data_IF_113812145566
#
_entry.id   IF_113812145566
#
_cell.length_a   1.000
_cell.length_b   1.000
_cell.length_c   1.000
_cell.angle_alpha   90.00
_cell.angle_beta   90.00
_cell.angle_gamma   90.00
#
_symmetry.space_group_name_H-M   'P 1'
#
loop_
_entity.id
_entity.type
_entity.pdbx_description
1 polymer ?
#
# COMPACT_ATOMS: atom_id res chain seq x y z
N UNK A 1 12.32 -10.16 15.89
CA UNK A 1 11.98 -9.93 14.06
C UNK A 1 11.70 -11.35 13.91
N UNK A 2 10.84 -11.74 13.09
CA UNK A 2 10.88 -12.88 12.29
C UNK A 2 11.99 -12.55 10.92
N UNK A 3 12.88 -13.51 10.80
CA UNK A 3 14.13 -13.52 9.38
C UNK A 3 13.60 -13.08 8.46
N UNK A 4 12.49 -13.34 7.95
CA UNK A 4 11.34 -12.46 6.41
C UNK A 4 11.78 -11.19 6.47
N UNK A 5 11.17 -10.91 7.95
CA UNK A 5 11.00 -9.24 7.84
C UNK A 5 12.42 -8.31 8.22
N UNK A 6 13.52 -9.36 8.92
CA UNK A 6 14.53 -8.90 9.12
C UNK A 6 15.61 -8.41 7.31
N UNK A 7 14.97 -9.35 7.18
CA UNK A 7 16.08 -9.29 5.29
C UNK A 7 15.23 -8.66 4.80
N UNK A 8 13.77 -8.16 4.56
CA UNK A 8 13.24 -7.35 3.95
C UNK A 8 13.36 -6.04 4.24
N UNK A 9 13.66 -5.61 5.79
CA UNK A 9 13.74 -4.10 5.76
C UNK A 9 15.20 -3.87 5.73
N UNK A 10 16.03 -5.05 5.83
CA UNK A 10 17.81 -4.62 5.51
C UNK A 10 17.74 -4.07 4.46
N UNK A 11 16.75 -4.39 2.85
CA UNK A 11 16.85 -4.66 1.93
C UNK A 11 16.10 -2.98 1.52
N UNK A 12 15.38 -2.72 2.02
CA UNK A 12 14.57 -1.35 2.24
C UNK A 12 15.12 -0.72 2.52
N UNK A 13 16.01 -0.88 3.70
CA UNK A 13 16.79 0.35 3.70
C UNK A 13 17.86 1.12 3.12
N UNK A 14 18.08 -0.07 2.15
CA UNK A 14 19.01 -0.04 1.29
C UNK A 14 18.65 0.64 0.23
N UNK A 15 17.79 0.38 -0.50
CA UNK A 15 16.99 1.23 -1.61
C UNK A 15 16.41 2.64 -0.94
N UNK A 16 15.36 2.02 0.16
CA UNK A 16 15.59 4.22 1.00
C UNK A 16 16.45 4.81 0.84
N UNK A 17 17.48 4.29 1.20
CA UNK A 17 19.11 5.26 1.45
C UNK A 17 19.28 6.31 -0.05
N UNK A 18 18.91 4.91 -0.91
CA UNK A 18 19.31 5.53 -2.28
C UNK A 18 18.02 6.41 -3.28
N UNK A 19 17.31 6.35 -2.81
CA UNK A 19 15.73 6.86 -3.03
C UNK A 19 15.83 8.53 -2.33
N UNK A 20 16.48 8.76 -0.80
CA UNK A 20 16.28 9.88 -0.21
C UNK A 20 17.74 10.63 -0.81
N UNK A 21 19.05 10.22 -1.47
CA UNK A 21 20.45 10.74 -2.18
C UNK A 21 19.33 10.87 -3.16
N UNK A 22 18.34 10.42 -4.27
CA UNK A 22 17.80 10.88 -5.28
C UNK A 22 16.94 12.15 -5.07
N UNK A 23 16.12 11.99 -4.05
CA UNK A 23 15.40 12.97 -3.28
C UNK A 23 15.92 14.33 -3.86
N UNK A 24 16.83 14.12 -3.10
CA UNK A 24 18.26 15.68 -3.04
C UNK A 24 18.73 15.81 -4.22
N UNK A 25 18.14 15.43 -5.43
CA UNK A 25 18.72 15.96 -6.80
C UNK A 25 17.81 15.29 -7.84
N UNK A 26 16.15 15.69 -7.64
CA UNK A 26 15.30 15.40 -8.40
C UNK A 26 15.69 16.07 -10.20
N UNK A 27 16.14 16.73 -10.71
CA UNK A 27 16.33 16.86 -11.96
C UNK A 27 17.77 16.00 -12.26
N UNK A 28 18.23 15.56 -11.51
CA UNK A 28 18.94 14.45 -12.13
C UNK A 28 18.27 12.99 -12.54
N UNK A 29 16.99 13.10 -12.05
CA UNK A 29 16.09 11.62 -12.21
C UNK A 29 15.91 11.33 -12.98
N UNK A 30 15.96 10.73 -13.88
CA UNK A 30 15.29 10.38 -15.45
C UNK A 30 14.22 9.58 -15.53
N UNK A 31 13.05 10.17 -16.31
CA UNK A 31 11.43 9.85 -16.19
C UNK A 31 11.29 9.17 -17.14
N UNK A 32 10.22 7.92 -17.09
CA UNK A 32 9.52 7.27 -18.39
C UNK A 32 8.49 7.37 -17.78
N UNK A 33 7.29 7.20 -19.37
CA UNK A 33 6.05 7.69 -18.68
C UNK A 33 5.33 5.79 -19.15
N UNK A 34 4.59 5.11 -18.75
CA UNK A 34 4.05 4.30 -18.94
C UNK A 34 2.97 4.25 -19.95
N UNK A 35 1.84 4.87 -18.93
CA UNK A 35 0.85 5.56 -19.81
C UNK A 35 0.23 7.06 -19.14
N UNK A 36 -0.74 7.61 -19.27
CA UNK A 36 -1.44 8.83 -19.03
C UNK A 36 -1.55 8.50 -17.32
N UNK A 37 -0.68 9.88 -16.83
CA UNK A 37 -0.77 9.67 -15.47
C UNK A 37 -0.17 8.65 -14.73
N UNK A 38 0.55 7.79 -15.30
CA UNK A 38 1.73 6.44 -14.55
C UNK A 38 2.59 7.00 -15.23
N UNK A 39 4.00 7.31 -14.23
CA UNK A 39 5.35 7.24 -14.60
C UNK A 39 5.83 6.10 -13.97
N UNK A 40 7.40 6.14 -14.69
CA UNK A 40 8.29 5.23 -13.54
C UNK A 40 9.81 5.88 -14.10
N UNK A 41 10.46 6.12 -12.89
CA UNK A 41 11.70 6.41 -12.84
C UNK A 41 13.12 5.46 -12.48
N UNK A 42 14.24 5.99 -13.01
CA UNK A 42 15.34 4.99 -12.71
C UNK A 42 15.58 5.03 -11.14
N UNK A 43 14.95 5.35 -10.59
CA UNK A 43 14.61 5.38 -8.66
C UNK A 43 14.09 3.87 -8.67
N UNK A 44 13.25 3.91 -9.12
CA UNK A 44 12.02 2.64 -9.09
C UNK A 44 12.81 1.32 -9.42
N UNK A 45 13.12 1.54 -10.94
CA UNK A 45 14.09 0.74 -11.62
C UNK A 45 15.73 0.17 -10.35
N UNK A 46 16.10 0.86 -9.58
CA UNK A 46 17.15 1.01 -8.93
C UNK A 46 16.81 0.88 -7.61
N UNK A 47 15.37 0.54 -6.92
CA UNK A 47 14.90 0.68 -5.71
C UNK A 47 14.64 -1.06 -5.95
N UNK A 48 14.02 -1.42 -7.05
CA UNK A 48 14.13 -3.03 -7.17
C UNK A 48 15.04 -3.59 -7.22
N UNK A 49 16.17 -3.72 -8.13
CA UNK A 49 16.81 -4.30 -8.50
C UNK A 49 17.66 -4.42 -6.80
N UNK A 50 17.78 -3.38 -5.88
CA UNK A 50 18.10 -3.53 -4.63
C UNK A 50 17.43 -4.70 -3.63
N UNK A 51 16.02 -4.55 -3.96
CA UNK A 51 15.21 -5.72 -3.48
C UNK A 51 14.79 -6.69 -3.54
N UNK A 52 15.44 -6.99 -4.97
CA UNK A 52 15.20 -8.43 -6.09
C UNK A 52 16.81 -9.40 -5.52
N UNK A 53 17.59 -9.01 -5.64
CA UNK A 53 18.95 -9.64 -5.54
C UNK A 53 18.57 -9.95 -4.30
N UNK A 54 18.61 -8.82 -2.82
CA UNK A 54 18.70 -9.10 -1.52
C UNK A 54 17.63 -10.17 -1.62
N UNK A 55 16.61 -10.46 -1.89
CA UNK A 55 15.93 -11.22 -1.56
C UNK A 55 16.03 -13.22 -2.13
N UNK A 56 16.43 -12.79 -3.46
CA UNK A 56 17.09 -13.73 -4.20
C UNK A 56 18.28 -14.62 -3.52
N UNK A 57 18.86 -13.73 -2.38
CA UNK A 57 20.46 -14.14 -2.30
C UNK A 57 20.10 -15.29 -1.09
N UNK A 58 19.22 -14.37 -0.29
CA UNK A 58 18.44 -14.98 0.78
C UNK A 58 17.55 -15.79 0.41
N UNK A 59 16.58 -15.80 -0.33
CA UNK A 59 15.25 -17.27 -0.33
C UNK A 59 15.60 -17.23 -2.30
N UNK A 60 16.54 -17.88 -2.72
CA UNK A 60 16.95 -18.89 -4.00
C UNK A 60 15.66 -19.20 -4.62
N UNK A 61 14.38 -19.88 -3.79
CA UNK A 61 13.68 -20.89 -4.02
C UNK A 61 11.93 -20.05 -4.18
N UNK A 62 11.77 -18.80 -3.38
CA UNK A 62 11.45 -18.08 -3.19
C UNK A 62 10.77 -17.65 -4.97
N UNK A 63 9.08 -17.31 -5.23
CA UNK A 63 8.60 -16.23 -6.05
C UNK A 63 8.81 -14.79 -5.80
N UNK A 64 9.25 -14.02 -6.89
CA UNK A 64 9.29 -12.53 -6.17
C UNK A 64 8.17 -11.83 -7.53
N UNK A 65 6.96 -11.08 -6.90
CA UNK A 65 6.48 -10.38 -7.90
C UNK A 65 6.40 -8.86 -8.04
N UNK A 66 7.02 -8.39 -8.92
CA UNK A 66 7.80 -6.63 -8.45
C UNK A 66 6.63 -5.89 -9.60
N UNK A 67 6.25 -4.86 -9.58
CA UNK A 67 5.82 -3.60 -10.40
C UNK A 67 6.33 -3.59 -11.63
N UNK A 68 8.23 -3.07 -11.19
CA UNK A 68 8.33 -2.89 -12.57
C UNK A 68 8.74 -4.04 -13.77
N UNK A 69 9.57 -5.09 -13.23
CA UNK A 69 10.41 -6.15 -13.60
C UNK A 69 9.76 -7.47 -14.15
N UNK A 70 8.10 -6.94 -13.23
CA UNK A 70 7.74 -8.60 -13.54
C UNK A 70 7.63 -9.71 -12.29
N UNK A 71 7.61 -11.00 -13.57
CA UNK A 71 8.00 -12.49 -11.84
C UNK A 71 8.92 -12.74 -12.02
N UNK A 72 9.68 -13.26 -10.88
CA UNK A 72 10.76 -13.46 -11.04
C UNK A 72 10.90 -15.30 -10.38
N UNK A 73 11.08 -16.14 -10.44
CA UNK A 73 11.43 -17.76 -10.12
C UNK A 73 10.39 -18.49 -10.35
N UNK A 74 9.52 -20.08 -10.00
CA UNK A 74 9.05 -20.64 -9.95
C UNK A 74 7.43 -19.70 -9.72
N UNK A 75 6.54 -20.55 -10.88
CA UNK A 75 4.92 -19.90 -10.28
C UNK A 75 4.85 -20.96 -9.15
N UNK A 76 5.42 -22.61 -9.31
CA UNK A 76 4.68 -23.39 -7.84
C UNK A 76 5.29 -23.07 -7.15
N UNK A 77 6.41 -22.27 -6.96
CA UNK A 77 6.60 -21.68 -5.38
C UNK A 77 5.88 -21.53 -4.11
N UNK A 78 6.33 -22.34 -2.98
CA UNK A 78 4.84 -21.71 -2.01
C UNK A 78 5.36 -20.70 -1.32
N UNK A 79 6.35 -19.33 -1.37
CA UNK A 79 6.64 -18.21 -1.09
C UNK A 79 6.55 -17.70 -2.16
N UNK A 80 5.73 -16.67 -2.39
CA UNK A 80 5.48 -15.44 -3.20
C UNK A 80 6.27 -13.95 -2.21
N UNK A 81 7.27 -13.27 -2.32
CA UNK A 81 7.21 -11.63 -2.72
C UNK A 81 6.26 -10.67 -3.57
N UNK A 82 5.66 -10.18 -2.90
CA UNK A 82 4.69 -8.77 -3.56
C UNK A 82 5.38 -7.84 -3.33
N UNK A 83 6.09 -7.08 -4.23
CA UNK A 83 6.89 -5.71 -4.09
C UNK A 83 6.48 -4.51 -4.98
N UNK A 84 6.02 -3.68 -3.96
CA UNK A 84 6.30 -2.17 -5.20
C UNK A 84 7.44 -1.26 -4.52
N UNK A 85 8.79 -0.83 -5.43
CA UNK A 85 9.50 -0.58 -5.27
C UNK A 85 9.58 0.66 -5.21
N UNK A 86 8.65 1.38 -5.22
CA UNK A 86 8.79 3.23 -4.77
C UNK A 86 6.53 3.54 -5.01
N UNK A 87 6.07 3.03 -4.05
CA UNK A 87 4.93 3.61 -3.84
C UNK A 87 4.96 5.15 -3.69
N UNK A 88 4.15 5.94 -4.79
CA UNK A 88 3.90 6.87 -4.64
C UNK A 88 5.18 7.87 -5.45
N UNK A 89 5.19 7.11 -6.68
CA UNK A 89 6.72 7.79 -7.74
C UNK A 89 5.97 9.20 -8.35
N UNK A 90 4.57 9.02 -8.22
CA UNK A 90 4.25 10.98 -8.68
C UNK A 90 4.63 11.82 -7.52
N UNK A 91 4.67 11.24 -6.44
CA UNK A 91 4.94 12.34 -5.14
C UNK A 91 6.08 12.08 -4.91
N UNK A 92 7.42 11.33 -5.27
CA UNK A 92 8.07 11.53 -5.16
C UNK A 92 9.41 12.29 -6.54
N UNK A 93 8.85 12.54 -7.51
CA UNK A 93 8.93 13.27 -8.51
C UNK A 93 8.87 14.64 -8.30
N UNK A 94 7.70 14.78 -7.66
CA UNK A 94 7.54 16.59 -7.12
C UNK A 94 8.47 16.62 -6.22
N UNK A 95 8.87 15.69 -5.14
CA UNK A 95 9.66 16.18 -3.90
C UNK A 95 8.28 16.23 -2.67
N UNK A 96 7.34 15.43 -3.07
CA UNK A 96 6.07 15.37 -2.05
C UNK A 96 6.38 14.12 -1.40
N UNK A 97 6.67 14.28 0.38
CA UNK A 97 7.45 12.83 1.35
C UNK A 97 6.08 11.85 1.46
N UNK A 98 5.58 11.64 0.26
CA UNK A 98 4.52 10.31 0.62
C UNK A 98 4.98 9.72 -0.47
N UNK A 99 5.83 9.14 -0.27
CA UNK A 99 6.47 7.55 -0.69
C UNK A 99 6.49 6.36 -0.18
N UNK A 100 6.46 5.26 -0.56
CA UNK A 100 6.83 4.27 0.35
C UNK A 100 7.50 2.94 -0.49
N UNK A 101 8.22 2.00 0.25
CA UNK A 101 8.96 0.67 -0.67
C UNK A 101 7.71 -0.07 0.51
N UNK A 102 6.83 -0.92 -0.56
CA UNK A 102 5.92 -1.71 -0.05
C UNK A 102 6.53 -3.60 -0.69
N UNK A 103 6.35 -4.30 0.42
CA UNK A 103 6.92 -5.80 0.56
C UNK A 103 5.76 -6.56 1.45
N UNK A 104 5.26 -7.43 0.31
CA UNK A 104 4.40 -8.83 1.70
C UNK A 104 4.82 -9.70 1.03
N UNK A 105 4.72 -10.59 1.82
CA UNK A 105 5.24 -11.99 1.86
C UNK A 105 3.80 -13.23 1.88
N UNK A 106 3.47 -14.06 0.96
CA UNK A 106 2.94 -15.04 0.41
C UNK A 106 3.50 -16.21 0.98
N UNK A 107 2.56 -17.19 1.84
CA UNK A 107 2.58 -18.45 1.72
C UNK A 107 1.62 -19.65 1.35
N UNK A 108 1.55 -20.24 0.24
CA UNK A 108 0.50 -20.25 -0.69
C UNK A 108 -0.47 -19.86 -0.69
N UNK A 109 -0.40 -18.79 -1.41
CA UNK A 109 -1.64 -17.91 -1.57
C UNK A 109 -2.12 -16.73 -0.42
N UNK A 110 -1.34 -17.03 1.14
CA UNK A 110 -2.02 -16.66 2.22
C UNK A 110 -0.75 -15.68 2.70
N UNK A 111 -1.19 -13.86 3.20
CA UNK A 111 -0.57 -13.22 3.28
C UNK A 111 0.47 -13.79 4.84
N UNK A 112 1.86 -13.51 5.32
CA UNK A 112 2.44 -13.78 6.14
C UNK A 112 2.88 -12.50 6.47
N UNK A 113 3.54 -11.65 5.81
CA UNK A 113 4.36 -11.10 6.38
C UNK A 113 4.51 -9.89 5.29
N UNK A 114 4.28 -8.07 6.31
CA UNK A 114 4.24 -7.08 5.71
C UNK A 114 5.30 -5.96 6.06
N UNK A 115 5.64 -5.20 5.23
CA UNK A 115 6.63 -4.21 5.81
C UNK A 115 6.05 -3.24 4.82
N UNK A 116 6.25 -1.89 4.87
CA UNK A 116 6.02 -0.61 4.42
C UNK A 116 6.85 0.46 4.72
N UNK A 117 7.92 0.74 3.95
CA UNK A 117 8.54 2.06 4.60
C UNK A 117 8.83 3.37 3.95
N UNK A 118 8.53 3.94 4.41
CA UNK A 118 8.27 5.41 4.09
C UNK A 118 9.91 6.12 4.35
N UNK A 119 10.72 6.42 3.30
CA UNK A 119 12.37 6.47 4.06
C UNK A 119 12.59 8.18 4.77
N UNK A 120 11.96 9.03 3.83
CA UNK A 120 11.74 10.46 3.87
C UNK A 120 11.68 10.55 5.33
N UNK A 121 10.35 9.93 6.08
CA UNK A 121 9.83 9.94 6.98
C UNK A 121 10.47 9.27 8.54
N UNK A 122 11.51 8.10 7.66
CA UNK A 122 11.79 7.11 8.63
C UNK A 122 10.60 5.93 9.53
N UNK A 123 9.46 6.56 8.67
CA UNK A 123 8.32 5.50 9.57
C UNK A 123 8.63 3.89 8.52
N UNK A 124 8.40 2.66 9.21
CA UNK A 124 8.83 1.24 9.34
C UNK A 124 7.27 0.85 10.07
N UNK A 125 6.03 0.50 9.14
CA UNK A 125 5.37 -0.61 9.47
C UNK A 125 5.63 -1.90 9.23
N UNK A 126 5.06 -2.44 10.20
CA UNK A 126 5.25 -4.15 10.02
C UNK A 126 4.41 -4.73 10.74
N UNK A 127 3.80 -6.29 10.00
CA UNK A 127 2.79 -7.08 10.47
C UNK A 127 3.67 -8.37 10.11
N UNK A 128 3.52 -9.52 11.09
CA UNK A 128 3.48 -11.00 10.83
C UNK A 128 1.80 -11.35 11.18
N UNK A 129 1.12 -12.05 10.42
CA UNK A 129 0.07 -12.66 10.90
C UNK A 129 -0.16 -13.48 12.32
N UNK A 130 -1.11 -13.37 12.60
CA UNK A 130 -1.49 -13.62 14.20
C UNK A 130 -0.80 -12.84 14.86
N UNK A 131 0.34 -11.46 14.63
CA UNK A 131 1.20 -11.35 16.21
C UNK A 131 0.94 -9.22 15.97
N UNK A 132 0.01 -9.21 15.07
CA UNK A 132 -0.33 -7.78 15.29
C UNK A 132 0.56 -6.75 14.70
N UNK A 133 0.16 -5.33 14.42
CA UNK A 133 1.06 -4.75 13.48
C UNK A 133 1.70 -3.44 14.34
N UNK A 134 2.88 -3.26 13.75
CA UNK A 134 3.76 -1.92 14.89
C UNK A 134 4.38 -1.31 13.41
N UNK A 135 4.60 0.07 14.27
CA UNK A 135 5.06 1.54 13.61
C UNK A 135 6.31 1.12 14.50
N UNK A 136 7.60 1.77 13.93
CA UNK A 136 8.68 1.84 14.44
C UNK A 136 8.63 1.23 15.95
N UNK A 137 8.89 -0.28 16.10
CA UNK A 137 8.54 -1.19 17.22
C UNK A 137 7.42 -0.75 18.02
N UNK A 138 6.54 0.23 18.19
CA UNK A 138 5.51 0.71 18.93
C UNK A 138 3.62 -0.29 18.08
N UNK A 139 3.77 -1.19 19.08
CA UNK A 139 2.29 -1.51 18.61
C UNK A 139 1.17 -0.32 17.82
N UNK A 140 0.98 -0.42 17.45
CA UNK A 140 -0.52 0.31 16.31
C UNK A 140 -1.82 -0.74 16.63
N UNK A 141 -2.67 -0.03 16.27
CA UNK A 141 -4.28 0.00 16.24
C UNK A 141 -5.09 0.92 15.02
N UNK A 142 -5.57 -0.03 14.57
CA UNK A 142 -6.96 0.99 13.72
C UNK A 142 -7.87 1.90 14.97
N UNK A 143 -8.30 3.26 14.41
CA UNK A 143 -8.99 3.90 15.51
C UNK A 143 -10.11 3.13 16.05
N UNK A 144 -10.92 4.21 16.75
CA UNK A 144 -12.02 3.63 17.45
C UNK A 144 -13.01 4.28 17.22
N UNK A 145 -13.06 5.32 16.67
CA UNK A 145 -14.28 5.99 15.93
C UNK A 145 -15.33 4.92 15.64
N UNK A 146 -16.34 5.70 15.56
CA UNK A 146 -17.79 5.32 15.48
C UNK A 146 -18.68 5.79 14.22
N UNK A 147 -18.58 7.51 14.89
CA UNK A 147 -19.37 8.15 14.13
C UNK A 147 -18.94 8.74 12.90
N UNK A 148 -19.58 8.04 11.43
CA UNK A 148 -18.63 8.24 10.30
C UNK A 148 -18.33 10.01 9.80
N UNK A 149 -19.50 11.03 10.94
CA UNK A 149 -18.99 12.60 10.31
C UNK A 149 -17.75 12.86 11.45
N UNK A 150 -17.04 12.15 12.05
CA UNK A 150 -16.10 12.62 12.72
C UNK A 150 -14.90 11.44 12.48
N UNK A 151 -14.90 11.35 10.88
CA UNK A 151 -14.31 10.07 10.47
C UNK A 151 -13.28 10.91 9.23
N UNK A 152 -12.20 10.48 9.06
CA UNK A 152 -11.13 11.06 8.01
C UNK A 152 -11.41 9.94 7.30
N UNK A 153 -11.50 9.66 6.19
CA UNK A 153 -11.31 8.78 5.11
C UNK A 153 -10.65 9.03 3.55
N UNK A 154 -9.41 8.39 3.64
CA UNK A 154 -8.79 8.14 2.51
C UNK A 154 -8.99 7.82 1.38
N UNK A 155 -8.80 8.46 0.28
CA UNK A 155 -8.75 7.57 -1.71
C UNK A 155 -7.96 8.07 -2.44
N UNK A 156 -8.08 7.22 -3.14
CA UNK A 156 -7.47 7.11 -4.53
C UNK A 156 -8.04 8.08 -5.65
N UNK A 157 -7.61 8.74 -6.83
CA UNK A 157 -8.48 8.78 -8.19
C UNK A 157 -8.38 7.75 -9.23
N UNK A 158 -9.19 7.62 -9.71
CA UNK A 158 -9.32 6.67 -10.87
C UNK A 158 -8.66 7.35 -12.33
N UNK A 159 -7.30 7.59 -11.93
CA UNK A 159 -6.81 8.71 -12.81
C UNK A 159 -6.47 7.94 -14.20
N UNK A 160 -5.45 6.86 -14.23
CA UNK A 160 -5.92 6.08 -15.60
C UNK A 160 -6.57 5.45 -16.12
N UNK A 161 -7.71 4.93 -14.99
CA UNK A 161 -9.27 4.46 -16.20
C UNK A 161 -10.24 5.22 -15.76
N UNK A 162 -10.20 6.42 -16.65
CA UNK A 162 -11.34 7.50 -16.52
C UNK A 162 -12.85 7.00 -16.52
N UNK A 163 -13.21 5.75 -16.84
CA UNK A 163 -14.17 5.37 -17.06
C UNK A 163 -15.07 4.70 -15.69
N UNK A 164 -14.19 5.17 -14.80
CA UNK A 164 -14.90 4.82 -13.16
C UNK A 164 -14.89 6.27 -12.62
N UNK A 165 -14.38 7.30 -13.27
CA UNK A 165 -14.30 8.75 -12.41
C UNK A 165 -15.47 9.26 -12.17
N UNK A 166 -16.98 9.14 -13.09
CA UNK A 166 -18.19 9.50 -12.55
C UNK A 166 -18.79 8.61 -11.32
N UNK A 167 -18.87 7.33 -11.35
CA UNK A 167 -18.80 6.91 -10.10
C UNK A 167 -18.18 6.73 -8.92
N UNK A 168 -16.77 7.70 -9.14
CA UNK A 168 -16.08 7.78 -8.43
C UNK A 168 -16.39 8.88 -7.54
N UNK A 169 -16.64 10.42 -8.58
CA UNK A 169 -16.28 11.05 -8.24
C UNK A 169 -18.60 11.05 -7.28
N UNK A 170 -19.39 10.26 -7.58
CA UNK A 170 -20.17 9.68 -7.12
C UNK A 170 -20.39 9.83 -5.33
N UNK A 171 -19.35 8.21 -5.09
CA UNK A 171 -19.04 8.25 -4.26
C UNK A 171 -18.47 9.40 -3.00
N UNK A 172 -17.68 9.57 -3.93
CA UNK A 172 -16.31 10.84 -3.14
C UNK A 172 -17.49 11.51 -2.35
N UNK A 173 -18.27 12.04 -3.18
CA UNK A 173 -19.45 13.41 -2.96
C UNK A 173 -20.23 13.22 -2.00
N UNK A 174 -20.36 11.72 -1.28
CA UNK A 174 -21.24 11.24 -0.42
C UNK A 174 -20.41 10.97 1.00
N UNK A 175 -19.00 10.62 0.74
CA UNK A 175 -18.36 10.81 1.71
C UNK A 175 -17.82 12.58 2.39
N UNK A 176 -17.89 13.23 1.51
CA UNK A 176 -17.52 14.55 2.01
C UNK A 176 -18.28 14.89 2.74
N UNK A 177 -19.88 14.73 2.15
CA UNK A 177 -21.49 14.75 3.08
C UNK A 177 -21.40 14.85 4.30
N UNK A 178 -20.93 13.06 4.51
CA UNK A 178 -20.90 12.80 5.99
C UNK A 178 -19.62 12.45 7.14
N UNK A 179 -18.77 12.78 6.33
CA UNK A 179 -17.36 12.95 6.92
C UNK A 179 -17.04 13.65 7.89
N UNK A 180 -15.76 14.00 8.32
CA UNK A 180 -14.87 14.85 8.73
C UNK A 180 -14.31 15.74 7.66
N UNK A 181 -13.77 14.87 6.45
CA UNK A 181 -13.00 15.08 5.74
C UNK A 181 -12.66 14.14 4.45
N UNK A 182 -12.13 14.32 3.73
CA UNK A 182 -11.15 13.01 2.90
C UNK A 182 -9.77 13.50 2.71
N UNK A 183 -8.85 12.54 2.26
CA UNK A 183 -7.38 12.48 1.98
C UNK A 183 -6.93 12.01 0.82
N UNK A 184 -6.62 12.59 0.19
CA UNK A 184 -5.54 12.20 -1.23
C UNK A 184 -4.13 12.26 -0.83
N UNK A 185 -3.57 11.02 -0.64
CA UNK A 185 -2.36 11.30 0.01
C UNK A 185 -1.45 10.66 -1.45
N UNK A 186 -2.17 9.78 -1.84
CA UNK A 186 -1.12 9.27 -3.61
C UNK A 186 -0.38 8.25 -3.28
N UNK A 187 -0.13 7.52 -2.08
CA UNK A 187 0.46 6.44 -2.06
C UNK A 187 -0.52 5.07 -1.16
N UNK A 188 -1.33 4.37 -2.14
CA UNK A 188 -1.93 2.97 -1.64
C UNK A 188 -1.74 2.07 -0.48
N UNK A 189 -0.26 2.08 -0.07
CA UNK A 189 0.37 1.74 1.10
C UNK A 189 0.46 2.18 2.19
N UNK A 190 0.27 3.69 2.39
CA UNK A 190 0.41 4.49 3.20
C UNK A 190 -0.39 4.84 4.06
N UNK A 191 -1.75 4.87 2.56
CA UNK A 191 -3.19 5.38 3.54
C UNK A 191 -3.59 4.08 4.30
N UNK A 192 -2.91 3.06 3.97
CA UNK A 192 -3.52 1.95 4.70
C UNK A 192 -2.74 1.71 5.61
N UNK A 193 -1.77 2.07 5.68
CA UNK A 193 -1.02 2.08 6.79
C UNK A 193 -1.60 3.33 7.79
N UNK A 194 -1.75 4.72 7.74
CA UNK A 194 -2.57 5.23 8.19
C UNK A 194 -3.70 4.80 9.03
N UNK A 195 -4.40 4.41 7.99
CA UNK A 195 -5.73 3.59 8.86
C UNK A 195 -5.33 2.92 9.86
N UNK A 196 -4.12 1.73 9.58
CA UNK A 196 -3.66 0.58 10.35
C UNK A 196 -3.11 1.73 11.79
N UNK A 197 -2.73 2.75 11.96
CA UNK A 197 -2.26 3.73 13.00
C UNK A 197 -3.16 4.43 14.08
N UNK A 198 -4.25 4.32 12.92
CA UNK A 198 -5.70 5.17 13.28
C UNK A 198 -5.46 6.48 12.50
N UNK A 199 -4.68 7.28 12.17
CA UNK A 199 -4.58 8.56 11.42
C UNK A 199 -5.75 8.96 10.45
N UNK A 200 -6.31 7.48 9.68
CA UNK A 200 -6.94 7.91 9.00
C UNK A 200 -8.33 6.62 9.69
N UNK A 201 -9.28 7.00 9.32
CA UNK A 201 -10.50 6.14 10.28
C UNK A 201 -11.25 4.64 8.88
N UNK A 202 -10.58 5.09 7.64
CA UNK A 202 -11.28 4.13 6.50
C UNK A 202 -10.36 5.24 4.99
N UNK A 203 -10.36 3.78 4.17
CA UNK A 203 -10.03 4.51 2.88
C UNK A 203 -10.41 3.22 1.70
N UNK A 204 -10.43 3.80 0.76
CA UNK A 204 -11.43 3.17 -0.32
C UNK A 204 -10.45 3.92 -1.81
N UNK A 205 -10.23 2.31 -2.26
CA UNK A 205 -9.77 3.10 -3.66
C UNK A 205 -10.14 1.78 -5.08
N UNK A 206 -9.96 2.13 -6.11
CA UNK A 206 -10.40 1.09 -7.23
C UNK A 206 -9.36 0.83 -7.89
N UNK A 207 -9.47 -0.14 -8.51
CA UNK A 207 -7.99 -0.67 -9.66
C UNK A 207 -6.90 -0.44 -9.29
N UNK A 208 -6.08 -0.99 -7.69
CA UNK A 208 -4.79 -0.96 -7.49
C UNK A 208 -4.65 -1.93 -7.71
N UNK A 209 -3.13 -2.32 -7.81
CA UNK A 209 -2.40 -3.56 -8.21
C UNK A 209 -1.91 -4.57 -6.81
N UNK A 210 -1.82 -5.48 -6.87
CA UNK A 210 -0.94 -6.32 -5.85
C UNK A 210 -0.17 -5.58 -4.80
N UNK A 211 0.77 -5.16 -5.26
CA UNK A 211 1.97 -4.50 -4.87
C UNK A 211 1.51 -3.49 -4.07
N UNK A 212 0.72 -2.51 -3.97
CA UNK A 212 0.03 -1.36 -3.76
C UNK A 212 -0.58 -1.24 -2.20
N UNK A 213 -1.24 -2.86 -2.59
CA UNK A 213 -2.36 -3.09 -1.30
C UNK A 213 -1.53 -4.28 -0.72
N UNK A 214 -1.52 -5.45 -1.10
CA UNK A 214 -0.87 -6.43 0.08
C UNK A 214 0.01 -6.28 1.41
N UNK A 215 0.76 -5.54 1.27
CA UNK A 215 1.71 -5.07 2.30
C UNK A 215 0.31 -4.62 3.37
N UNK A 216 -0.09 -2.57 2.89
CA UNK A 216 -0.93 -2.41 3.62
C UNK A 216 -1.99 -2.96 4.33
N UNK A 217 -2.80 -3.63 3.77
CA UNK A 217 -3.99 -4.92 4.17
C UNK A 217 -3.60 -5.56 5.26
N UNK A 218 -2.44 -6.59 5.37
CA UNK A 218 -2.14 -7.08 6.17
C UNK A 218 -1.75 -6.52 7.53
N UNK A 219 -1.02 -5.26 7.21
CA UNK A 219 -0.79 -4.35 8.62
C UNK A 219 -2.52 -3.62 8.89
N UNK A 220 -3.37 -3.03 8.17
CA UNK A 220 -4.87 -3.00 8.86
C UNK A 220 -5.03 -3.96 9.58
N UNK A 221 -5.12 -5.41 9.09
CA UNK A 221 -5.79 -6.53 9.64
C UNK A 221 -5.06 -6.83 11.04
N UNK A 222 -3.67 -6.84 10.73
CA UNK A 222 -3.07 -7.09 11.80
C UNK A 222 -3.28 -5.89 12.86
N UNK A 223 -3.38 -4.94 12.71
CA UNK A 223 -4.11 -3.62 13.80
C UNK A 223 -5.22 -3.58 14.35
N UNK A 224 -6.27 -5.07 13.47
CA UNK A 224 -7.65 -4.83 14.27
C UNK A 224 -8.65 -4.24 13.18
N UNK A 225 -8.26 -3.63 11.82
CA UNK A 225 -8.97 -3.68 10.90
C UNK A 225 -9.56 -5.03 10.32
N UNK A 226 -10.72 -4.57 8.86
CA UNK A 226 -10.97 -5.06 8.01
C UNK A 226 -10.94 -4.64 7.07
N UNK A 227 -9.99 -5.50 5.97
CA UNK A 227 -10.40 -5.04 4.34
C UNK A 227 -11.17 -6.03 3.73
N UNK A 228 -11.95 -5.40 2.85
CA UNK A 228 -12.49 -6.08 2.04
C UNK A 228 -12.52 -5.22 0.23
N UNK A 229 -13.37 -5.84 -0.64
CA UNK A 229 -13.49 -5.70 -1.97
C UNK A 229 -14.95 -4.50 -1.57
N UNK A 230 -14.85 -3.92 -2.43
CA UNK A 230 -16.30 -2.65 -2.75
C UNK A 230 -17.64 -3.33 -2.35
N UNK A 231 -17.73 -5.00 -2.20
CA UNK A 231 -18.90 -5.27 -1.87
C UNK A 231 -18.89 -6.01 -0.49
N UNK A 232 -18.06 -5.54 0.01
CA UNK A 232 -17.51 -6.21 1.41
C UNK A 232 -16.92 -7.91 1.93
N UNK A 233 -16.85 -8.54 0.35
CA UNK A 233 -16.14 -9.79 0.06
C UNK A 233 -14.89 -9.87 0.42
N UNK A 234 -14.07 -10.80 -0.19
CA UNK A 234 -12.29 -10.77 0.35
C UNK A 234 -11.81 -10.80 -1.44
N UNK A 235 -12.15 -10.67 -2.30
CA UNK A 235 -11.70 -10.25 -3.64
C UNK A 235 -11.05 -9.14 -3.78
N UNK A 236 -10.40 -8.12 -3.02
CA UNK A 236 -9.88 -7.27 -3.25
C UNK A 236 -8.59 -7.08 -3.45
N UNK A 237 -7.85 -8.32 -3.24
CA UNK A 237 -5.82 -8.58 -3.85
C UNK A 237 -6.41 -8.89 -5.51
N UNK A 238 -7.03 -9.40 -5.54
CA UNK A 238 -7.30 -9.77 -7.30
C UNK A 238 -7.90 -8.94 -8.20
N UNK A 239 -9.23 -8.12 -7.59
CA UNK A 239 -9.78 -7.19 -8.08
C UNK A 239 -8.60 -5.72 -8.05
N UNK A 240 -8.11 -5.67 -7.07
CA UNK A 240 -7.70 -4.24 -6.83
C UNK A 240 -8.72 -3.09 -6.21
N UNK A 241 -9.99 -3.34 -6.01
CA UNK A 241 -10.72 -2.65 -5.47
C UNK A 241 -10.79 -2.85 -3.95
N UNK A 242 -10.54 -1.83 -3.25
CA UNK A 242 -10.00 -1.98 -2.29
C UNK A 242 -11.05 -1.07 -0.75
N UNK A 243 -11.65 -1.54 0.24
CA UNK A 243 -12.05 -0.79 1.30
C UNK A 243 -11.59 -1.31 2.50
N UNK A 244 -10.94 -0.58 3.21
CA UNK A 244 -10.21 -0.61 4.85
C UNK A 244 -10.62 0.18 6.09
N UNK A 245 -10.94 0.12 7.20
CA UNK A 245 -11.14 0.45 8.48
C UNK A 245 -11.55 -0.37 9.58
N UNK A 246 -12.04 0.62 10.43
CA UNK A 246 -12.46 -0.28 11.93
C UNK A 246 -13.59 -0.91 11.99
N UNK A 247 -14.18 -2.42 12.40
CA UNK A 247 -14.98 -2.76 12.12
C UNK A 247 -16.75 -2.30 11.80
N UNK A 248 -16.77 -0.67 12.72
CA UNK A 248 -17.98 -0.23 13.18
C UNK A 248 -17.89 0.82 11.62
N UNK A 249 -16.61 1.58 10.93
CA UNK A 249 -16.49 2.50 10.01
C UNK A 249 -16.75 1.88 9.08
N UNK A 250 -16.01 0.80 8.49
CA UNK A 250 -16.69 -0.47 6.94
C UNK A 250 -17.99 -0.17 6.91
N UNK A 251 -18.63 -0.61 7.89
CA UNK A 251 -20.04 -1.06 7.42
C UNK A 251 -20.87 0.22 6.97
N UNK A 252 -20.64 1.31 7.51
CA UNK A 252 -20.85 2.76 6.86
C UNK A 252 -20.56 3.31 6.15
N UNK A 253 -19.59 2.81 5.68
CA UNK A 253 -18.33 2.66 4.13
C UNK A 253 -19.18 2.53 2.99
N UNK A 254 -18.94 1.11 3.26
CA UNK A 254 -19.97 0.06 2.33
C UNK A 254 -21.18 0.27 1.96
N UNK A 255 -22.13 0.68 3.12
CA UNK A 255 -23.34 1.41 2.74
C UNK A 255 -23.46 2.81 1.51
N UNK A 256 -22.50 3.48 1.74
CA UNK A 256 -21.96 4.49 1.06
C UNK A 256 -21.83 4.03 -0.68
N UNK A 257 -20.37 2.97 -0.55
CA UNK A 257 -20.43 2.74 -1.91
C UNK A 257 -21.44 1.41 -2.50
N UNK A 258 -22.16 0.92 -1.66
CA UNK A 258 -23.04 0.16 -2.04
C UNK A 258 -24.59 0.78 -3.05
N UNK A 259 -24.76 2.11 -2.62
CA UNK A 259 -25.37 2.89 -3.35
C UNK A 259 -25.20 3.33 -5.08
N UNK A 260 -23.64 3.34 -5.04
CA UNK A 260 -23.20 3.44 -6.70
C UNK A 260 -22.14 2.30 -7.07
N UNK A 261 -23.02 0.73 -6.95
CA UNK A 261 -21.73 0.48 -7.03
C UNK A 261 -22.67 -0.96 -8.16
#
# INVERSE_FOLDING_TARGET
MNPFLNTAFKAARRAGQMMIRAAGNLDAVKTDSKAFNDFVSDVDRNSEIILVEALKEAYPHHKITCEEGGSHGKATAEYEWIIDPLDGTTNFLHGHPQCAISMALLHKGVLQEALVYAPERNDVYMASRGKGALLNDRRIRVSNRIELNRCLIGTGFPVVDQSMMDKYLAILKDFLAKTAGGRREGAASLDLCAVAAGRLDGFFEFNLKPWDIAAGALIVQEAGGIVTDMTGEDGWLESGDIVAANPKVLAQMLKIISAHV
#
